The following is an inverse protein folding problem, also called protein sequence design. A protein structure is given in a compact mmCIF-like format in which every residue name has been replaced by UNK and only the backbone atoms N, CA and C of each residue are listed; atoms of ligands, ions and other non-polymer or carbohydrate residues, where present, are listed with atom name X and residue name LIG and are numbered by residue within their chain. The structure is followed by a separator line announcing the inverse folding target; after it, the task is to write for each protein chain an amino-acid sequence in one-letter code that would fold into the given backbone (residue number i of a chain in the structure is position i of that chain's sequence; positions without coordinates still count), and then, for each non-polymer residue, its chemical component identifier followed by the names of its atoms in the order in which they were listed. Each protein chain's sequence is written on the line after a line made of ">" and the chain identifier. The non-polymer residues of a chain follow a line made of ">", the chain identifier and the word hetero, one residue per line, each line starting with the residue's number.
data_IF_425567460107
#
_entry.id   IF_425567460107
#
_cell.length_a   1.000
_cell.length_b   1.000
_cell.length_c   1.000
_cell.angle_alpha   90.00
_cell.angle_beta   90.00
_cell.angle_gamma   90.00
#
_symmetry.space_group_name_H-M   'P 1'
#
loop_
_entity.id
_entity.type
_entity.pdbx_description
1 polymer ?
#
# COMPACT_ATOMS: atom_id res chain seq x y z
N UNK A 1 11.64 4.56 4.77
CA UNK A 1 9.88 4.76 4.73
C UNK A 1 10.04 3.16 4.60
N UNK A 2 8.26 3.18 5.14
CA UNK A 2 8.49 1.29 5.71
C UNK A 2 6.61 1.36 5.73
N UNK A 3 6.16 0.39 4.53
CA UNK A 3 5.28 -0.08 3.90
C UNK A 3 4.73 -1.19 4.83
N UNK A 4 3.60 -1.19 5.18
CA UNK A 4 2.48 -2.51 5.23
C UNK A 4 1.50 -3.02 4.48
N UNK A 5 1.63 -4.09 4.04
CA UNK A 5 0.80 -5.22 3.19
C UNK A 5 0.08 -6.30 4.16
N UNK A 6 -1.26 -6.02 3.96
CA UNK A 6 -2.63 -6.80 4.76
C UNK A 6 -3.13 -7.29 3.64
N UNK A 7 -2.89 -8.90 3.75
CA UNK A 7 -3.47 -9.67 2.75
C UNK A 7 -2.60 -9.81 1.42
N UNK A 8 -3.19 -10.56 0.46
CA UNK A 8 -2.11 -10.64 -0.87
C UNK A 8 -2.08 -12.25 -0.48
N UNK A 9 -1.33 -13.05 -1.07
CA UNK A 9 -0.47 -14.62 -1.25
C UNK A 9 0.19 -14.84 -0.68
N UNK A 10 0.54 -15.57 -0.13
CA UNK A 10 1.63 -15.83 1.08
C UNK A 10 2.97 -16.17 0.69
N UNK A 11 2.62 -17.32 -0.46
CA UNK A 11 3.47 -17.16 -2.11
C UNK A 11 4.37 -16.24 -2.41
N UNK A 12 3.42 -14.85 -2.68
CA UNK A 12 3.97 -13.83 -2.86
C UNK A 12 5.05 -12.90 -2.10
N UNK A 13 4.73 -13.63 -0.84
CA UNK A 13 4.95 -12.50 0.24
C UNK A 13 6.87 -12.02 -0.13
N UNK A 14 7.63 -13.40 -0.31
CA UNK A 14 9.37 -13.35 -0.32
C UNK A 14 9.55 -12.08 -1.37
N UNK A 15 8.47 -12.44 -2.68
CA UNK A 15 8.89 -11.43 -3.79
C UNK A 15 8.04 -9.91 -3.43
N UNK A 16 7.14 -9.80 -2.61
CA UNK A 16 6.77 -8.14 -2.89
C UNK A 16 8.07 -7.65 -1.93
N UNK A 17 8.51 -8.67 -0.94
CA UNK A 17 9.84 -7.50 -0.21
C UNK A 17 11.22 -7.45 -1.13
N UNK A 18 11.21 -8.33 -1.96
CA UNK A 18 12.33 -8.43 -2.65
C UNK A 18 11.95 -6.84 -3.80
N UNK A 19 10.71 -6.93 -4.30
CA UNK A 19 10.63 -5.72 -5.23
C UNK A 19 10.56 -4.59 -4.48
N UNK A 20 10.18 -4.42 -2.87
CA UNK A 20 10.50 -3.17 -1.90
C UNK A 20 11.66 -3.01 -1.66
N UNK A 21 12.80 -4.33 -1.51
CA UNK A 21 13.99 -3.63 -1.19
C UNK A 21 14.78 -3.27 -2.05
N UNK A 22 14.54 -3.49 -3.28
CA UNK A 22 15.25 -3.24 -4.80
C UNK A 22 14.69 -1.22 -4.85
N UNK A 23 13.39 -1.24 -4.27
CA UNK A 23 13.34 0.54 -4.08
C UNK A 23 13.75 0.89 -3.12
N UNK A 24 14.56 0.06 -1.87
CA UNK A 24 14.81 0.79 -0.92
C UNK A 24 13.95 1.08 0.13
N UNK A 25 12.81 0.31 0.00
CA UNK A 25 11.94 0.46 0.96
C UNK A 25 11.55 -0.59 2.07
N UNK A 26 11.09 -0.45 2.98
CA UNK A 26 11.11 -1.74 4.46
C UNK A 26 9.72 -1.96 4.12
N UNK A 27 9.22 -3.58 3.50
CA UNK A 27 7.86 -3.74 3.56
C UNK A 27 7.92 -5.07 4.33
N UNK A 28 6.42 -4.89 5.48
CA UNK A 28 6.25 -5.87 6.05
C UNK A 28 4.83 -6.53 5.65
N UNK A 29 5.38 -7.37 5.38
CA UNK A 29 3.37 -8.53 4.62
C UNK A 29 2.87 -8.80 5.16
N UNK A 30 1.49 -9.10 6.20
CA UNK A 30 0.79 -9.89 6.97
C UNK A 30 -0.40 -10.05 5.75
N UNK A 31 -0.37 -11.38 5.49
CA UNK A 31 -1.00 -12.13 4.40
C UNK A 31 -2.78 -12.39 5.43
N UNK A 32 -2.99 -12.34 6.21
CA UNK A 32 -4.06 -12.45 7.57
C UNK A 32 -4.20 -10.89 8.72
N UNK A 33 -5.43 -10.30 8.60
CA UNK A 33 -5.59 -9.69 9.78
C UNK A 33 -5.59 -10.19 11.03
N UNK A 34 -4.92 -9.44 12.02
CA UNK A 34 -4.26 -10.18 12.80
C UNK A 34 -4.62 -8.83 14.48
N UNK A 35 -5.21 -9.64 15.79
CA UNK A 35 -5.63 -8.45 17.00
C UNK A 35 -4.45 -6.94 16.76
N UNK A 36 -3.25 -7.61 17.01
CA UNK A 36 -1.81 -6.64 16.96
C UNK A 36 -2.30 -5.87 15.92
N UNK A 37 -2.75 -5.82 14.57
CA UNK A 37 -1.90 -4.98 13.41
C UNK A 37 -2.45 -3.67 13.70
N UNK A 38 -3.13 -2.92 14.11
CA UNK A 38 -3.39 -2.09 15.05
C UNK A 38 -1.68 -1.19 15.39
N UNK A 39 -1.38 -2.15 16.34
CA UNK A 39 0.18 -1.79 16.72
C UNK A 39 1.32 -1.98 16.02
N UNK A 40 1.09 -3.01 15.14
CA UNK A 40 2.01 -3.30 13.83
C UNK A 40 1.81 -2.10 13.13
N UNK A 41 1.11 -1.53 12.66
CA UNK A 41 0.53 -0.20 12.18
C UNK A 41 1.64 0.94 12.55
N UNK A 42 1.59 1.12 14.01
CA UNK A 42 1.66 2.59 14.49
C UNK A 42 3.16 3.38 13.83
N UNK A 43 4.08 2.25 13.40
CA UNK A 43 4.92 2.76 12.59
C UNK A 43 5.26 2.82 11.54
N UNK A 44 4.45 2.78 10.50
CA UNK A 44 4.50 2.78 8.84
C UNK A 44 4.19 3.77 8.31
N UNK A 45 4.60 4.66 7.07
CA UNK A 45 4.57 5.28 6.49
C UNK A 45 3.01 5.24 5.49
N UNK A 46 2.37 4.35 5.58
CA UNK A 46 1.73 3.72 4.69
C UNK A 46 1.11 2.01 5.12
N UNK A 47 -0.07 1.79 4.00
CA UNK A 47 -0.83 0.64 4.45
C UNK A 47 -1.18 0.35 3.16
N UNK A 48 -1.29 -1.07 2.34
CA UNK A 48 -1.31 -1.50 1.26
C UNK A 48 -2.67 -2.77 1.72
N UNK A 49 -3.74 -2.42 1.33
CA UNK A 49 -5.07 -3.51 1.95
C UNK A 49 -4.93 -4.27 0.52
N UNK A 50 -4.89 -5.48 0.75
CA UNK A 50 -5.37 -6.27 -0.81
C UNK A 50 -6.72 -6.73 -0.22
N UNK A 51 -7.70 -6.15 -0.84
CA UNK A 51 -9.14 -6.65 -0.51
C UNK A 51 -9.64 -7.76 -0.93
N UNK A 52 -9.23 -8.50 -1.76
CA UNK A 52 -9.83 -9.77 -2.66
C UNK A 52 -9.30 -11.25 -2.16
N UNK A 53 -8.49 -10.92 -0.52
CA UNK A 53 -8.16 -11.95 0.14
C UNK A 53 -8.18 -12.15 1.34
N UNK A 54 -8.91 -10.80 1.82
CA UNK A 54 -9.32 -11.02 3.35
C UNK A 54 -10.76 -10.54 3.66
N UNK A 55 -11.62 -11.27 4.63
CA UNK A 55 -12.97 -11.18 5.18
C UNK A 55 -13.21 -10.16 4.70
N UNK A 56 -14.59 -9.76 4.86
CA UNK A 56 -14.99 -8.30 5.13
C UNK A 56 -15.06 -8.34 6.23
N UNK A 57 -14.81 -8.43 7.55
CA UNK A 57 -14.88 -8.49 9.29
C UNK A 57 -13.18 -7.87 9.49
N UNK A 58 -12.15 -8.59 8.21
CA UNK A 58 -10.85 -8.30 8.42
C UNK A 58 -10.68 -7.20 7.99
N UNK A 59 -11.33 -6.58 6.92
CA UNK A 59 -11.45 -5.30 5.82
C UNK A 59 -11.44 -3.94 6.74
N UNK A 60 -12.90 -4.14 7.54
CA UNK A 60 -13.55 -2.99 8.32
C UNK A 60 -12.49 -3.09 9.65
N UNK A 61 -11.73 -3.54 10.06
CA UNK A 61 -10.95 -3.65 11.11
C UNK A 61 -9.37 -3.18 10.40
N UNK A 62 -9.09 -3.46 9.21
CA UNK A 62 -7.70 -2.62 8.48
C UNK A 62 -7.78 -1.45 8.88
N UNK A 63 -8.90 -0.88 8.09
CA UNK A 63 -9.53 0.53 7.46
C UNK A 63 -9.19 1.31 8.86
N UNK A 64 -9.90 1.10 10.08
CA UNK A 64 -9.95 0.94 11.19
C UNK A 64 -8.94 1.71 11.73
N UNK A 65 -7.99 0.64 12.03
CA UNK A 65 -6.55 0.51 12.60
C UNK A 65 -5.84 1.62 11.83
N UNK A 66 -5.82 2.15 10.50
CA UNK A 66 -5.33 3.09 9.57
C UNK A 66 -5.83 4.28 9.82
N UNK A 67 -6.99 4.62 10.19
CA UNK A 67 -7.86 5.92 10.20
C UNK A 67 -7.55 5.76 11.56
N UNK A 68 -7.13 5.44 12.67
CA UNK A 68 -7.17 5.36 14.26
C UNK A 68 -5.33 5.95 14.26
N UNK A 69 -4.42 5.62 13.40
CA UNK A 69 -3.15 6.13 13.52
C UNK A 69 -3.07 7.11 12.61
N UNK A 70 -3.93 7.42 11.84
CA UNK A 70 -3.90 8.47 10.87
C UNK A 70 -2.72 8.39 9.69
N UNK A 71 -2.85 6.85 9.10
CA UNK A 71 -1.66 6.28 8.04
C UNK A 71 -2.50 6.43 6.79
N UNK A 72 -1.91 6.91 5.96
CA UNK A 72 -2.65 6.58 4.57
C UNK A 72 -2.75 5.17 4.23
N UNK A 73 -4.25 5.12 3.92
CA UNK A 73 -4.39 3.42 3.49
C UNK A 73 -5.16 3.40 1.80
N UNK A 74 -4.29 1.94 1.55
CA UNK A 74 -4.38 2.34 -0.13
C UNK A 74 -4.89 1.11 -0.51
N UNK A 75 -6.33 0.44 -1.43
CA UNK A 75 -6.95 -0.50 -1.29
C UNK A 75 -6.76 -1.07 -2.69
N UNK A 76 -6.63 -2.41 -3.07
CA UNK A 76 -6.37 -3.11 -3.96
C UNK A 76 -7.44 -4.39 -3.71
N UNK A 77 -8.39 -4.29 -4.93
CA UNK A 77 -8.45 -5.78 -5.07
C UNK A 77 -7.48 -7.00 -5.39
N UNK A 78 -6.85 -7.07 -6.12
CA UNK A 78 -5.80 -7.64 -7.05
C UNK A 78 -4.84 -7.77 -6.25
N UNK A 79 -4.27 -8.55 -6.24
CA UNK A 79 -2.74 -8.93 -5.08
C UNK A 79 -1.71 -9.64 -5.91
N UNK A 80 -1.30 -8.61 -7.10
CA UNK A 80 0.16 -8.88 -7.60
C UNK A 80 1.02 -8.85 -7.45
N UNK A 81 2.27 -9.11 -8.23
CA UNK A 81 3.39 -8.29 -8.21
C UNK A 81 3.87 -7.19 -8.63
N UNK A 82 2.96 -7.05 -9.68
CA UNK A 82 2.63 -6.12 -10.75
C UNK A 82 2.17 -4.66 -10.45
N UNK A 83 1.04 -5.43 -9.22
CA UNK A 83 0.01 -4.02 -8.34
C UNK A 83 0.84 -3.77 -7.60
N UNK A 84 1.52 -4.24 -6.76
CA UNK A 84 2.36 -3.86 -5.45
C UNK A 84 4.02 -2.73 -6.40
N UNK A 85 4.12 -3.24 -7.23
CA UNK A 85 5.13 -2.41 -7.76
C UNK A 85 4.55 -1.27 -8.16
N UNK A 86 3.54 -1.12 -8.97
CA UNK A 86 3.35 0.19 -9.19
C UNK A 86 2.78 1.12 -8.10
N UNK A 87 2.20 0.50 -7.39
CA UNK A 87 2.00 1.17 -6.05
C UNK A 87 2.74 1.58 -5.21
N UNK A 88 3.84 0.84 -4.99
CA UNK A 88 5.19 1.61 -4.32
C UNK A 88 5.93 2.41 -5.28
N UNK A 89 6.03 2.32 -6.36
CA UNK A 89 6.45 3.75 -7.43
C UNK A 89 5.77 4.56 -7.29
N UNK A 90 4.26 4.56 -7.11
CA UNK A 90 3.19 6.08 -6.92
C UNK A 90 3.72 6.60 -5.31
N UNK A 91 4.04 5.64 -4.72
CA UNK A 91 4.19 6.00 -3.14
C UNK A 91 5.26 6.73 -2.96
N UNK A 92 6.39 6.33 -3.77
CA UNK A 92 8.13 6.79 -3.71
C UNK A 92 8.03 8.75 -4.37
N UNK A 93 7.15 8.47 -5.65
CA UNK A 93 6.94 9.65 -6.43
C UNK A 93 6.49 10.83 -5.74
N UNK A 94 5.17 10.32 -4.57
CA UNK A 94 4.77 11.12 -3.82
C UNK A 94 5.50 11.78 -2.58
N UNK A 95 6.74 10.91 -2.26
CA UNK A 95 7.32 11.24 -0.98
C UNK A 95 8.64 11.70 -1.36
N UNK A 96 9.05 11.89 -2.43
CA UNK A 96 10.44 12.36 -3.31
C UNK A 96 9.83 13.75 -3.87
N UNK A 97 8.43 14.28 -4.72
CA UNK A 97 8.32 15.48 -5.18
C UNK A 97 9.05 15.40 -6.30
N UNK A 98 10.05 14.34 -6.89
CA UNK A 98 10.43 14.37 -7.99
C UNK A 98 9.86 13.38 -9.20
N UNK A 99 9.48 14.60 -10.39
CA UNK A 99 8.66 14.17 -11.69
C UNK A 99 10.10 13.20 -12.18
N UNK A 100 9.84 11.87 -12.43
CA UNK A 100 11.67 11.78 -13.43
C UNK A 100 10.11 10.56 -14.47
N UNK A 101 10.35 10.20 -15.44
CA UNK A 101 9.35 9.46 -16.45
C UNK A 101 10.12 8.24 -16.06
N UNK A 102 9.82 7.01 -15.75
CA UNK A 102 10.06 4.83 -15.76
C UNK A 102 10.61 5.38 -17.33
N UNK A 103 11.54 5.54 -18.18
CA UNK A 103 12.15 5.42 -19.38
C UNK A 103 12.66 3.90 -19.01
N UNK A 104 12.30 2.26 -19.92
CA UNK A 104 12.44 1.10 -20.11
C UNK A 104 12.86 0.05 -19.53
N UNK A 105 11.87 -0.60 -19.96
CA UNK A 105 12.28 -2.67 -19.82
C UNK A 105 11.58 -3.08 -19.40
N UNK A 106 10.65 -3.94 -20.14
CA UNK A 106 10.08 -5.89 -19.86
C UNK A 106 8.20 -5.56 -20.24
N UNK A 107 8.95 -5.90 -22.07
CA UNK A 107 7.94 -6.38 -22.33
C UNK A 107 7.16 -7.82 -22.18
N UNK A 108 6.34 -8.18 -22.04
CA UNK A 108 5.54 -9.57 -22.05
C UNK A 108 4.29 -9.80 -21.77
N UNK A 109 3.47 -10.11 -22.83
CA UNK A 109 1.98 -9.58 -24.16
C UNK A 109 1.24 -10.17 -23.50
N UNK A 110 0.46 -9.34 -23.82
CA UNK A 110 -1.07 -9.65 -23.96
C UNK A 110 -2.19 -10.00 -23.36
N UNK A 111 -3.43 -9.28 -22.97
CA UNK A 111 -4.31 -9.82 -22.80
C UNK A 111 -4.60 -10.13 -20.80
N UNK A 112 -4.91 -9.08 -20.49
CA UNK A 112 -6.32 -8.33 -19.71
C UNK A 112 -6.17 -7.30 -19.71
N UNK A 113 -7.35 -6.44 -20.36
CA UNK A 113 -7.84 -5.05 -19.93
C UNK A 113 -8.23 -4.84 -18.57
N UNK A 114 -7.36 -4.35 -17.64
CA UNK A 114 -8.53 -4.10 -16.39
C UNK A 114 -8.85 -2.27 -16.78
N UNK A 115 -9.41 -1.74 -17.54
CA UNK A 115 -10.50 -0.62 -17.46
C UNK A 115 -10.73 -0.66 -16.28
N UNK A 116 -10.38 0.59 -15.56
CA UNK A 116 -10.82 0.93 -14.17
C UNK A 116 -11.34 0.06 -12.62
N UNK A 117 -10.81 0.03 -11.75
CA UNK A 117 -11.14 0.21 -10.35
C UNK A 117 -9.78 0.31 -9.81
N UNK A 118 -9.98 1.82 -9.56
CA UNK A 118 -9.06 2.34 -8.20
C UNK A 118 -8.13 2.14 -7.89
N UNK A 119 -7.06 2.95 -8.09
CA UNK A 119 -6.21 4.15 -7.32
C UNK A 119 -7.26 4.55 -6.19
N UNK A 120 -7.69 4.06 -5.46
CA UNK A 120 -8.38 4.67 -4.61
C UNK A 120 -7.18 5.66 -3.67
N UNK A 121 -6.69 6.63 -4.09
CA UNK A 121 -6.03 7.69 -3.25
C UNK A 121 -7.02 7.61 -1.81
N UNK A 122 -6.28 7.54 -1.11
CA UNK A 122 -6.87 7.77 0.54
C UNK A 122 -6.91 8.88 0.25
N UNK A 123 -8.93 9.37 1.04
CA UNK A 123 -8.94 10.54 0.92
C UNK A 123 -7.81 11.63 1.88
N UNK A 124 -7.69 12.47 1.22
CA UNK A 124 -6.96 13.50 1.71
C UNK A 124 -6.87 14.01 2.92
N UNK A 125 -6.48 13.26 4.15
CA UNK A 125 -6.63 13.48 5.68
C UNK A 125 -6.50 15.21 5.53
N UNK A 126 -7.84 15.34 6.38
CA UNK A 126 -7.62 17.01 6.54
C UNK A 126 -6.54 17.24 7.01
N UNK A 127 -5.57 18.36 6.15
CA UNK A 127 -4.23 18.93 7.40
C UNK A 127 -4.98 19.87 8.48
N UNK A 128 -4.74 19.18 9.42
CA UNK A 128 -4.94 19.95 10.42
C UNK A 128 -4.10 21.14 10.29
N UNK A 129 -4.39 22.24 9.80
CA UNK A 129 -3.94 23.23 9.97
C UNK A 129 -3.45 23.47 11.52
N UNK A 130 -2.03 23.62 11.35
CA UNK A 130 -1.32 24.19 12.53
C UNK A 130 -1.91 25.78 12.90
N UNK A 131 -2.55 25.63 13.92
CA UNK A 131 -2.98 26.99 14.75
C UNK A 131 -2.03 26.90 16.02
N UNK A 132 -1.10 27.50 15.58
CA UNK A 132 0.25 28.22 16.66
C UNK A 132 -0.80 29.35 16.97
N UNK A 133 -0.95 29.52 18.28
CA UNK A 133 -1.61 30.77 18.96
C UNK A 133 -0.76 30.81 20.02
N UNK A 134 0.06 32.18 19.84
CA UNK A 134 0.73 32.80 20.63
C UNK A 134 0.30 32.81 21.92
#
# INVERSE_FOLDING_TARGET
>A
MCIVVIGGMDRLAPHYREEAKRLGISLRVFPTFERDMQQKLRNSDGVVLFTGKISHAGRREAINAARHHNIPLYQFHNCGLCTLRDCLRCLLRNATGETTPPEGGGQTTRNTAYPDDSCQLPPRLPQMAGHRHA
#
